data_IF_481664223754
#
_entry.id   IF_481664223754
#
_cell.length_a   1.000
_cell.length_b   1.000
_cell.length_c   1.000
_cell.angle_alpha   90.00
_cell.angle_beta   90.00
_cell.angle_gamma   90.00
#
_symmetry.space_group_name_H-M   'P 1'
#
loop_
_entity.id
_entity.type
_entity.pdbx_description
1 polymer ?
#
# COMPACT_ATOMS: atom_id res chain seq x y z
N UNK A 1 3.89 1.66 13.92
CA UNK A 1 2.75 2.05 12.73
C UNK A 1 1.93 3.14 12.72
N UNK A 2 1.86 4.10 11.88
CA UNK A 2 0.64 5.20 12.27
C UNK A 2 -0.67 4.24 11.47
N UNK A 3 -2.03 4.50 12.36
CA UNK A 3 -2.85 3.65 12.33
C UNK A 3 -3.60 4.40 10.88
N UNK A 4 -3.22 5.45 10.25
CA UNK A 4 -3.96 6.15 8.64
C UNK A 4 -2.87 5.19 7.89
N UNK A 5 -2.19 4.50 8.01
CA UNK A 5 -1.22 3.94 6.91
C UNK A 5 -1.76 2.13 6.91
N UNK A 6 -1.78 1.95 7.62
CA UNK A 6 -2.69 0.93 7.86
C UNK A 6 -4.32 0.38 7.18
N UNK A 7 -5.12 2.04 7.74
CA UNK A 7 -6.13 2.29 6.94
C UNK A 7 -5.98 1.95 5.94
N UNK A 8 -5.23 3.27 4.90
CA UNK A 8 -5.17 3.40 3.54
C UNK A 8 -4.67 1.85 2.91
N UNK A 9 -4.09 1.12 3.33
CA UNK A 9 -3.49 -0.15 3.02
C UNK A 9 -5.21 -1.26 2.79
N UNK A 10 -5.90 -0.70 4.23
CA UNK A 10 -7.00 -1.45 3.88
C UNK A 10 -8.09 -1.15 2.93
N UNK A 11 -8.15 -0.15 2.69
CA UNK A 11 -9.07 0.52 1.81
C UNK A 11 -8.56 0.27 0.34
N UNK A 12 -7.59 0.68 0.29
CA UNK A 12 -6.98 -0.32 -1.51
C UNK A 12 -7.33 -1.73 -1.50
N UNK A 13 -6.96 -2.68 -0.48
CA UNK A 13 -7.49 -3.85 -0.53
C UNK A 13 -8.88 -4.33 -0.63
N UNK A 14 -10.07 -3.04 0.50
CA UNK A 14 -11.76 -3.50 -0.29
C UNK A 14 -11.40 -2.85 -1.29
N UNK A 15 -11.41 -2.18 -2.08
CA UNK A 15 -11.68 -1.39 -2.88
C UNK A 15 -11.19 -2.50 -4.23
N UNK A 16 -10.39 -3.40 -4.11
CA UNK A 16 -9.83 -4.11 -5.06
C UNK A 16 -10.77 -5.22 -5.20
N UNK A 17 -10.96 -6.11 -3.63
CA UNK A 17 -12.11 -6.66 -3.57
C UNK A 17 -13.58 -6.67 -3.84
N UNK A 18 -13.98 -5.62 -3.55
CA UNK A 18 -14.95 -5.25 -4.01
C UNK A 18 -15.59 -4.94 -5.88
N UNK A 19 -14.11 -4.64 -6.35
CA UNK A 19 -14.12 -4.72 -7.81
C UNK A 19 -13.85 -6.09 -8.31
N UNK A 20 -13.82 -6.84 -7.69
CA UNK A 20 -13.52 -7.78 -7.69
C UNK A 20 -12.29 -8.56 -8.26
N UNK A 21 -11.21 -7.49 -8.63
CA UNK A 21 -9.65 -7.65 -8.72
C UNK A 21 -9.16 -8.69 -8.11
N UNK A 22 -7.84 -8.96 -8.60
CA UNK A 22 -6.73 -9.89 -7.82
C UNK A 22 -5.99 -8.82 -7.13
N UNK A 23 -6.71 -9.73 -5.73
CA UNK A 23 -5.54 -8.66 -5.12
C UNK A 23 -4.08 -9.30 -4.71
N UNK A 24 -2.75 -8.61 -5.15
CA UNK A 24 -1.33 -9.33 -5.05
C UNK A 24 -0.91 -7.89 -4.31
N UNK A 25 0.07 -8.10 -3.54
CA UNK A 25 0.95 -6.87 -2.96
C UNK A 25 1.48 -6.31 -4.16
N UNK A 26 1.54 -6.83 -4.80
CA UNK A 26 2.54 -5.73 -5.99
C UNK A 26 0.98 -4.60 -6.90
N UNK A 27 0.42 -5.37 -6.98
CA UNK A 27 -1.60 -4.17 -6.86
C UNK A 27 -1.30 -3.65 -6.20
N UNK A 28 -1.64 -3.81 -4.79
CA UNK A 28 -1.69 -2.70 -3.57
C UNK A 28 -0.42 -1.68 -3.42
N UNK A 29 0.66 -2.14 -3.73
CA UNK A 29 1.91 -1.09 -3.79
C UNK A 29 1.33 0.00 -5.07
N UNK A 30 0.85 -1.02 -6.16
CA UNK A 30 0.83 -0.09 -7.58
C UNK A 30 -0.47 0.99 -7.25
N UNK A 31 -1.44 0.92 -6.51
CA UNK A 31 -2.65 1.74 -6.04
C UNK A 31 -1.97 2.35 -5.17
N UNK A 32 -1.52 2.15 -4.15
CA UNK A 32 -0.95 3.23 -3.43
C UNK A 32 -0.14 4.54 -3.81
N UNK A 33 0.80 3.96 -5.01
CA UNK A 33 1.58 4.98 -5.38
C UNK A 33 0.95 6.13 -6.31
N UNK A 34 -0.12 5.46 -6.68
CA UNK A 34 -0.91 6.29 -7.64
C UNK A 34 -1.48 7.24 -7.12
N UNK A 35 -2.22 6.55 -5.75
CA UNK A 35 -2.96 7.65 -4.85
C UNK A 35 -2.18 9.16 -3.84
N UNK A 36 -0.94 8.57 -3.62
CA UNK A 36 -0.05 9.06 -3.01
C UNK A 36 0.59 10.42 -3.88
N UNK A 37 0.51 10.08 -5.24
CA UNK A 37 0.64 10.91 -6.20
C UNK A 37 -0.49 11.94 -6.59
N UNK A 38 -1.50 11.71 -6.17
CA UNK A 38 -2.91 12.53 -6.55
C UNK A 38 -3.41 13.01 -4.75
N UNK A 39 -2.49 13.08 -4.33
CA UNK A 39 -2.78 13.47 -2.73
C UNK A 39 -2.22 14.46 -2.69
N UNK A 40 -2.80 15.87 -2.34
CA UNK A 40 -2.74 17.16 -1.61
C UNK A 40 -2.28 17.23 -0.15
N UNK A 41 -2.97 16.35 0.51
CA UNK A 41 -2.88 16.94 2.09
C UNK A 41 -1.25 15.98 2.59
N UNK A 42 -0.49 17.09 2.84
CA UNK A 42 0.92 16.76 3.75
C UNK A 42 0.52 15.47 4.52
N UNK A 43 -0.30 15.33 5.39
CA UNK A 43 -0.17 13.90 6.43
C UNK A 43 -0.57 12.99 5.40
N UNK A 44 -1.33 12.90 4.66
CA UNK A 44 -2.23 11.64 3.98
C UNK A 44 -1.24 11.03 3.15
N UNK A 45 -0.18 12.13 2.70
CA UNK A 45 1.15 11.94 1.17
C UNK A 45 2.00 11.45 2.22
N UNK A 46 2.53 11.68 3.29
CA UNK A 46 2.83 10.65 4.70
C UNK A 46 3.03 9.87 4.85
N UNK A 47 1.16 9.97 4.99
CA UNK A 47 0.86 8.09 5.64
C UNK A 47 1.06 6.86 4.36
N UNK A 48 0.58 7.81 3.15
CA UNK A 48 0.96 6.72 1.72
C UNK A 48 2.40 6.62 1.81
N UNK A 49 3.27 7.05 2.03
CA UNK A 49 5.04 7.36 2.11
C UNK A 49 5.05 5.98 3.09
N UNK A 50 4.73 5.71 3.96
CA UNK A 50 4.78 5.28 4.99
C UNK A 50 4.36 3.57 4.39
N UNK A 51 3.08 3.28 4.00
CA UNK A 51 1.98 2.19 4.03
C UNK A 51 3.06 1.49 2.85
N UNK A 52 3.38 2.14 1.83
CA UNK A 52 4.57 2.26 0.39
C UNK A 52 5.75 1.80 1.15
N UNK A 53 6.32 2.09 1.88
CA UNK A 53 7.68 1.21 2.47
C UNK A 53 7.35 0.32 3.30
N UNK A 54 6.28 0.35 3.75
CA UNK A 54 6.12 -1.33 4.79
C UNK A 54 5.62 -2.19 3.67
N UNK A 55 5.17 -2.00 3.00
CA UNK A 55 4.92 -3.30 1.29
C UNK A 55 5.32 -4.03 0.77
N UNK A 56 7.03 -2.61 0.74
CA UNK A 56 8.23 -2.49 -0.27
C UNK A 56 9.28 -3.76 0.97
N UNK A 57 9.24 -3.61 1.83
CA UNK A 57 9.87 -4.36 3.47
C UNK A 57 9.80 -5.39 3.25
N UNK A 58 8.27 -5.53 3.18
CA UNK A 58 7.53 -7.15 3.42
C UNK A 58 7.85 -7.96 1.98
N UNK A 59 7.85 -7.14 0.70
CA UNK A 59 8.38 -8.31 -0.48
C UNK A 59 9.72 -8.32 -0.17
N UNK A 60 10.02 -7.48 -0.19
CA UNK A 60 11.97 -7.51 0.06
C UNK A 60 11.82 -8.55 1.44
N UNK A 61 11.83 -8.51 2.18
CA UNK A 61 12.17 -9.83 3.13
C UNK A 61 11.48 -10.84 2.83
N UNK A 62 10.26 -11.06 2.25
CA UNK A 62 9.95 -12.51 1.84
C UNK A 62 10.54 -12.78 0.69
N UNK A 63 11.07 -12.09 -0.04
CA UNK A 63 12.24 -12.85 -1.73
C UNK A 63 13.26 -12.66 -0.57
N UNK A 64 14.03 -12.45 0.10
CA UNK A 64 15.25 -12.68 1.10
C UNK A 64 14.81 -14.57 1.33
N UNK A 65 14.12 -14.59 1.97
CA UNK A 65 13.81 -15.45 2.51
C UNK A 65 13.27 -17.18 1.57
N UNK A 66 12.70 -16.92 0.67
CA UNK A 66 12.70 -17.68 -0.62
C UNK A 66 13.75 -18.22 -1.52
N UNK A 67 14.65 -17.53 -1.10
CA UNK A 67 16.06 -17.76 -1.77
C UNK A 67 16.84 -18.57 -0.63
#
# INVERSE_FOLDING_TARGET
MSALSELLISEVIWEMLSANEEVSQASVLSRLCIRMLAEWDEKRCYAYVTAIRKLKYDLNVKRVNLN
#
